data_IF_612054397677
#
_entry.id   IF_612054397677
#
_cell.length_a   1.000
_cell.length_b   1.000
_cell.length_c   1.000
_cell.angle_alpha   90.00
_cell.angle_beta   90.00
_cell.angle_gamma   90.00
#
_symmetry.space_group_name_H-M   'P 1'
#
loop_
_entity.id
_entity.type
_entity.pdbx_description
1 polymer ?
#
# COMPACT_ATOMS: atom_id res chain seq x y z
N UNK A 1 12.59 -17.32 42.81
CA UNK A 1 11.43 -18.03 42.98
C UNK A 1 10.22 -17.48 41.90
N UNK A 2 10.64 -15.81 41.19
CA UNK A 2 9.36 -15.34 40.38
C UNK A 2 10.09 -16.00 39.04
N UNK A 3 11.42 -16.70 38.71
CA UNK A 3 11.97 -16.78 37.32
C UNK A 3 11.80 -18.14 37.26
N UNK A 4 11.54 -19.16 37.85
CA UNK A 4 10.94 -20.57 38.25
C UNK A 4 9.36 -20.69 37.85
N UNK A 5 8.78 -19.63 38.51
CA UNK A 5 7.50 -19.68 38.13
C UNK A 5 7.10 -19.27 36.56
N UNK A 6 8.04 -18.45 35.79
CA UNK A 6 7.91 -18.06 34.34
C UNK A 6 8.36 -19.48 33.51
N UNK A 7 9.32 -19.94 33.93
CA UNK A 7 9.68 -20.99 33.07
C UNK A 7 8.63 -22.51 33.20
N UNK A 8 8.02 -22.47 33.94
CA UNK A 8 7.26 -23.38 34.55
C UNK A 8 5.89 -23.43 33.46
N UNK A 9 5.90 -22.25 33.67
CA UNK A 9 4.23 -21.78 33.01
C UNK A 9 4.82 -22.07 31.46
N UNK A 10 5.68 -21.78 30.80
CA UNK A 10 6.42 -22.04 29.34
C UNK A 10 6.60 -23.61 28.94
N UNK A 11 6.98 -24.04 29.88
CA UNK A 11 7.29 -25.53 30.31
C UNK A 11 5.50 -26.34 29.87
N UNK A 12 4.60 -25.45 30.26
CA UNK A 12 3.42 -26.04 30.41
C UNK A 12 3.15 -27.36 31.68
N UNK A 13 2.22 -26.36 32.30
CA UNK A 13 1.12 -27.13 33.96
C UNK A 13 0.99 -28.55 33.46
N UNK A 14 0.17 -28.82 32.35
CA UNK A 14 -0.12 -30.46 32.30
C UNK A 14 1.03 -31.35 32.14
N UNK A 15 2.23 -30.06 31.12
CA UNK A 15 3.11 -31.42 30.89
C UNK A 15 4.09 -31.83 32.33
N UNK A 16 4.51 -30.95 33.37
CA UNK A 16 4.65 -31.65 34.33
C UNK A 16 3.80 -32.23 35.22
N UNK A 17 2.64 -32.01 35.01
CA UNK A 17 1.45 -33.08 35.51
C UNK A 17 1.89 -34.57 34.83
N UNK A 18 1.90 -34.89 33.66
CA UNK A 18 2.14 -36.07 33.09
C UNK A 18 3.54 -36.51 33.57
N UNK A 19 4.60 -35.74 33.75
CA UNK A 19 5.74 -36.34 34.02
C UNK A 19 5.73 -36.96 35.65
N UNK A 20 4.69 -36.14 36.83
CA UNK A 20 4.62 -36.48 37.75
C UNK A 20 4.33 -37.53 37.79
N UNK A 21 2.71 -38.03 36.77
CA UNK A 21 1.69 -39.03 37.26
C UNK A 21 2.50 -40.09 36.65
N UNK A 22 3.22 -40.52 35.54
CA UNK A 22 4.19 -40.91 34.74
C UNK A 22 5.21 -41.98 36.11
N UNK A 23 5.62 -40.95 36.58
CA UNK A 23 6.61 -41.20 37.66
C UNK A 23 6.20 -42.00 38.70
N UNK A 24 4.93 -41.42 38.91
CA UNK A 24 4.12 -42.07 40.11
C UNK A 24 3.07 -43.37 39.88
N UNK A 25 3.57 -43.73 38.75
CA UNK A 25 3.00 -45.58 38.20
C UNK A 25 3.91 -46.06 38.28
N UNK A 26 5.05 -45.88 37.36
CA UNK A 26 6.44 -46.11 37.60
C UNK A 26 6.76 -47.06 39.09
N UNK A 27 6.89 -45.85 40.06
CA UNK A 27 7.12 -46.06 41.56
C UNK A 27 6.16 -47.07 42.01
N UNK A 28 4.80 -47.09 41.65
CA UNK A 28 3.95 -48.25 42.10
C UNK A 28 3.80 -49.40 41.71
N UNK A 29 4.64 -49.96 39.93
CA UNK A 29 4.95 -50.80 39.90
C UNK A 29 6.01 -52.26 40.54
N UNK A 30 6.53 -50.87 41.91
CA UNK A 30 7.91 -51.82 42.36
C UNK A 30 7.30 -51.78 43.78
N UNK A 31 7.29 -52.99 44.36
CA UNK A 31 7.24 -52.57 46.00
C UNK A 31 8.43 -52.07 46.81
N UNK A 32 8.34 -50.74 46.99
CA UNK A 32 9.53 -50.13 47.57
C UNK A 32 9.23 -49.92 49.00
N UNK A 33 10.30 -50.05 50.19
CA UNK A 33 10.73 -49.65 51.31
C UNK A 33 10.37 -47.97 51.45
N UNK A 34 9.81 -47.71 52.40
CA UNK A 34 9.18 -46.36 52.52
C UNK A 34 10.49 -45.33 52.63
N UNK A 35 11.39 -46.01 53.06
CA UNK A 35 13.15 -44.98 53.08
C UNK A 35 13.51 -44.81 51.73
N UNK A 36 13.13 -45.96 51.00
CA UNK A 36 13.56 -45.51 49.24
C UNK A 36 12.33 -45.01 48.52
N UNK A 37 11.76 -44.86 48.76
CA UNK A 37 10.15 -44.64 48.16
C UNK A 37 10.68 -42.79 48.48
N UNK A 38 10.61 -42.27 49.74
CA UNK A 38 10.99 -40.90 49.67
C UNK A 38 12.65 -40.36 49.22
N UNK A 39 13.59 -41.53 48.74
CA UNK A 39 14.81 -41.77 48.47
C UNK A 39 14.56 -40.72 46.70
N UNK A 40 13.77 -41.57 46.20
CA UNK A 40 13.61 -41.66 44.90
C UNK A 40 12.52 -40.06 44.48
N UNK A 41 11.21 -39.75 45.21
CA UNK A 41 10.79 -38.80 45.06
C UNK A 41 11.36 -37.28 45.25
N UNK A 42 12.61 -37.47 46.41
CA UNK A 42 13.34 -36.76 46.24
C UNK A 42 14.58 -35.92 45.59
N UNK A 43 14.80 -37.30 44.47
CA UNK A 43 15.40 -37.62 43.28
C UNK A 43 14.86 -37.25 42.36
N UNK A 44 13.82 -36.97 41.77
CA UNK A 44 12.66 -36.66 41.17
C UNK A 44 12.90 -34.89 41.10
N UNK A 45 11.90 -34.97 42.23
CA UNK A 45 11.78 -32.96 42.69
C UNK A 45 13.18 -32.95 42.15
N UNK A 46 14.39 -33.11 42.83
CA UNK A 46 15.83 -32.39 41.92
C UNK A 46 16.19 -32.48 40.93
N UNK A 47 16.43 -33.98 40.53
CA UNK A 47 16.31 -33.50 39.10
C UNK A 47 15.27 -32.66 37.82
N UNK A 48 13.77 -32.54 38.28
CA UNK A 48 13.04 -31.66 37.47
C UNK A 48 13.33 -30.30 37.58
N UNK A 49 13.52 -29.71 39.39
CA UNK A 49 13.67 -28.87 39.18
C UNK A 49 15.28 -28.20 38.58
N UNK A 50 16.24 -29.07 38.18
CA UNK A 50 17.28 -28.50 37.52
C UNK A 50 17.26 -28.52 36.44
N UNK A 51 16.62 -29.27 35.52
CA UNK A 51 15.81 -29.00 34.53
C UNK A 51 15.23 -27.93 33.72
N UNK A 52 14.30 -27.43 35.05
CA UNK A 52 13.23 -25.97 34.40
C UNK A 52 14.86 -25.29 35.13
N UNK A 53 15.70 -24.83 36.14
CA UNK A 53 16.58 -23.89 36.50
C UNK A 53 17.65 -23.86 35.32
N UNK A 54 17.45 -25.01 33.73
CA UNK A 54 18.97 -24.99 33.02
C UNK A 54 17.55 -23.91 31.92
N UNK A 55 16.16 -24.61 31.43
CA UNK A 55 15.18 -23.96 30.77
C UNK A 55 15.38 -22.84 30.93
N UNK A 56 14.94 -22.03 32.15
CA UNK A 56 14.99 -20.90 32.68
C UNK A 56 16.62 -19.90 32.58
N UNK A 57 17.44 -20.75 32.34
CA UNK A 57 18.74 -19.71 32.14
C UNK A 57 18.94 -19.40 30.87
N UNK A 58 18.33 -20.44 30.29
CA UNK A 58 18.61 -20.38 28.53
C UNK A 58 17.21 -19.50 27.76
N UNK A 59 16.30 -19.44 28.05
CA UNK A 59 15.14 -18.42 28.22
C UNK A 59 15.53 -17.28 28.38
N UNK A 60 16.64 -17.60 29.58
CA UNK A 60 16.53 -15.71 29.70
C UNK A 60 17.60 -15.11 28.97
N UNK A 61 18.33 -15.97 27.93
CA UNK A 61 19.60 -16.04 26.65
C UNK A 61 19.01 -15.68 25.75
N UNK A 62 17.71 -15.81 25.04
CA UNK A 62 16.50 -15.45 24.03
C UNK A 62 16.15 -14.35 24.27
N UNK A 63 15.71 -13.70 22.99
CA UNK A 63 14.62 -12.35 22.78
C UNK A 63 13.51 -12.63 22.80
N UNK A 64 12.55 -12.07 23.42
CA UNK A 64 10.99 -12.71 23.34
C UNK A 64 10.52 -12.64 22.43
N UNK A 65 10.43 -11.79 21.59
CA UNK A 65 9.87 -11.94 20.61
C UNK A 65 9.97 -12.25 18.84
N UNK A 66 11.69 -12.43 18.88
CA UNK A 66 12.55 -12.84 17.86
C UNK A 66 12.85 -14.39 17.54
N UNK A 67 13.00 -14.72 18.80
CA UNK A 67 13.78 -16.20 18.70
C UNK A 67 12.54 -17.01 19.24
N UNK A 68 11.50 -17.51 18.37
CA UNK A 68 10.81 -18.12 19.01
C UNK A 68 10.66 -19.66 18.61
N UNK A 69 11.35 -19.88 17.38
CA UNK A 69 11.80 -21.35 17.16
C UNK A 69 12.80 -22.02 18.17
N UNK A 70 13.69 -20.97 18.25
CA UNK A 70 14.78 -21.15 19.30
C UNK A 70 13.81 -21.72 20.75
N UNK A 71 13.05 -20.73 20.91
CA UNK A 71 12.48 -21.10 22.53
C UNK A 71 11.83 -22.43 22.41
N UNK A 72 10.77 -22.39 21.44
CA UNK A 72 9.95 -24.26 21.01
C UNK A 72 10.97 -25.31 21.38
N UNK A 73 12.81 -25.00 20.74
CA UNK A 73 13.33 -26.25 20.78
C UNK A 73 14.11 -26.57 22.04
N UNK A 74 14.40 -25.35 22.98
CA UNK A 74 14.53 -25.21 24.38
C UNK A 74 13.39 -25.83 25.04
N UNK A 75 12.53 -25.56 25.05
CA UNK A 75 11.47 -26.32 25.97
C UNK A 75 10.81 -27.76 25.60
N UNK A 76 11.38 -28.18 24.19
CA UNK A 76 10.89 -29.57 23.79
C UNK A 76 12.41 -30.39 24.68
N UNK A 77 13.62 -29.88 24.19
CA UNK A 77 14.84 -30.43 25.12
C UNK A 77 14.89 -30.57 26.53
N UNK A 78 13.82 -29.63 26.92
CA UNK A 78 13.62 -29.69 28.85
C UNK A 78 12.28 -30.63 28.82
N UNK A 79 11.25 -30.57 28.05
CA UNK A 79 10.39 -31.63 28.25
C UNK A 79 11.11 -32.74 28.37
N UNK A 80 12.08 -33.09 27.29
CA UNK A 80 12.72 -34.48 27.15
C UNK A 80 13.56 -34.77 28.36
N UNK A 81 14.23 -34.03 29.31
CA UNK A 81 15.12 -33.64 30.11
C UNK A 81 13.97 -34.22 31.71
N UNK A 82 12.98 -33.66 31.77
CA UNK A 82 12.11 -33.56 32.22
C UNK A 82 11.60 -35.30 32.60
N UNK A 83 11.27 -36.11 31.58
CA UNK A 83 10.73 -37.18 31.46
C UNK A 83 12.09 -38.34 31.21
N UNK A 84 13.38 -37.81 31.73
CA UNK A 84 14.23 -39.03 31.31
C UNK A 84 14.29 -39.37 32.77
N UNK A 85 14.55 -39.09 33.87
CA UNK A 85 13.96 -39.67 35.09
C UNK A 85 12.69 -41.10 34.56
N UNK A 86 12.03 -40.95 34.46
CA UNK A 86 11.03 -41.85 34.10
C UNK A 86 11.55 -42.96 33.23
N UNK A 87 12.58 -42.23 32.22
CA UNK A 87 12.61 -43.70 31.63
C UNK A 87 13.83 -44.01 32.24
N UNK A 88 14.59 -43.64 33.02
CA UNK A 88 15.29 -44.24 33.80
C UNK A 88 15.29 -45.03 34.72
N UNK A 89 14.06 -44.96 35.27
CA UNK A 89 13.32 -45.52 36.23
C UNK A 89 12.67 -46.89 35.33
N UNK A 90 12.28 -46.55 34.06
CA UNK A 90 11.69 -47.65 33.27
C UNK A 90 12.61 -48.78 33.03
N UNK A 91 13.89 -48.20 32.40
CA UNK A 91 14.76 -49.21 32.39
C UNK A 91 15.60 -49.89 33.47
N UNK A 92 15.42 -49.34 34.69
CA UNK A 92 15.30 -50.32 36.27
C UNK A 92 14.37 -51.23 35.75
N UNK A 93 13.30 -51.34 35.70
CA UNK A 93 12.26 -52.07 35.65
C UNK A 93 11.78 -52.95 34.65
N UNK A 94 12.80 -53.04 33.35
CA UNK A 94 13.47 -53.50 32.20
C UNK A 94 13.57 -55.24 32.35
N UNK A 95 13.58 -56.14 32.09
CA UNK A 95 13.86 -57.48 31.24
C UNK A 95 15.88 -57.21 31.32
N UNK A 96 16.41 -57.89 32.15
CA UNK A 96 17.82 -57.55 31.70
C UNK A 96 18.26 -57.05 30.28
N UNK A 97 17.72 -58.13 29.18
CA UNK A 97 18.16 -57.93 27.72
C UNK A 97 17.62 -56.82 27.11
N UNK A 98 16.45 -55.78 27.47
CA UNK A 98 16.38 -54.83 27.10
C UNK A 98 16.90 -53.80 27.98
N UNK A 99 17.46 -53.62 28.56
CA UNK A 99 18.51 -52.77 29.21
C UNK A 99 19.45 -51.68 28.57
N UNK A 100 20.45 -52.58 28.03
CA UNK A 100 21.34 -52.56 27.17
C UNK A 100 20.54 -51.35 25.42
N UNK A 101 19.87 -51.95 24.97
CA UNK A 101 19.04 -51.39 24.08
C UNK A 101 18.48 -50.27 24.50
N UNK A 102 17.49 -50.48 25.42
CA UNK A 102 16.74 -49.05 26.16
C UNK A 102 17.47 -47.92 26.28
N UNK A 103 18.75 -48.19 26.94
CA UNK A 103 19.64 -47.22 27.11
C UNK A 103 20.32 -46.49 26.28
N UNK A 104 20.68 -47.24 24.94
CA UNK A 104 20.89 -46.43 23.76
C UNK A 104 20.03 -45.66 22.62
N UNK A 105 18.85 -45.85 22.99
CA UNK A 105 17.40 -45.25 22.67
C UNK A 105 17.81 -43.72 23.24
N UNK A 106 17.96 -44.15 24.10
CA UNK A 106 17.41 -42.76 25.37
C UNK A 106 18.57 -42.10 25.19
N UNK A 107 19.85 -42.26 24.79
CA UNK A 107 21.07 -41.19 24.41
C UNK A 107 20.98 -41.30 23.22
N UNK A 108 20.29 -42.05 22.43
CA UNK A 108 20.25 -41.38 20.83
C UNK A 108 19.29 -39.87 21.12
N UNK A 109 17.82 -40.08 21.92
CA UNK A 109 16.60 -39.39 21.73
C UNK A 109 17.61 -38.29 22.17
N UNK A 110 18.19 -38.04 23.39
CA UNK A 110 18.81 -36.98 23.93
C UNK A 110 19.92 -35.88 22.53
N UNK A 111 20.65 -36.86 22.05
CA UNK A 111 21.22 -36.51 21.36
C UNK A 111 20.30 -35.71 19.84
N UNK A 112 19.10 -36.54 19.39
CA UNK A 112 18.22 -35.91 18.78
C UNK A 112 17.81 -34.06 19.03
N UNK A 113 17.35 -33.96 20.77
CA UNK A 113 16.37 -33.01 21.03
C UNK A 113 18.14 -32.21 21.33
N UNK A 114 19.03 -32.46 21.30
CA UNK A 114 20.19 -31.51 21.46
C UNK A 114 20.07 -30.74 20.20
N UNK A 115 21.02 -31.68 19.58
CA UNK A 115 20.91 -31.21 17.85
C UNK A 115 19.72 -30.27 17.20
N UNK A 116 18.17 -30.98 17.46
CA UNK A 116 17.06 -29.63 17.06
C UNK A 116 17.32 -28.34 18.00
N UNK A 117 17.72 -28.40 18.58
CA UNK A 117 18.38 -27.16 19.51
C UNK A 117 19.03 -26.13 19.48
N UNK A 118 20.13 -27.06 19.00
CA UNK A 118 21.66 -26.09 18.28
C UNK A 118 21.08 -25.40 16.66
N UNK A 119 20.09 -26.30 15.94
CA UNK A 119 19.45 -26.38 14.65
C UNK A 119 18.62 -25.05 14.27
N UNK A 120 18.04 -24.83 15.39
CA UNK A 120 17.05 -23.81 15.61
C UNK A 120 17.71 -22.94 16.11
N UNK A 121 18.72 -22.63 17.13
CA UNK A 121 19.65 -21.08 17.03
C UNK A 121 20.33 -21.09 15.89
N UNK A 122 20.88 -22.25 15.23
CA UNK A 122 21.61 -21.04 13.92
C UNK A 122 20.82 -21.21 12.64
N UNK A 123 19.89 -22.01 12.81
CA UNK A 123 18.73 -21.03 11.57
C UNK A 123 17.90 -19.70 12.23
N UNK A 124 18.06 -19.52 13.25
CA UNK A 124 17.88 -18.10 13.81
C UNK A 124 18.28 -16.87 13.42
N UNK A 125 20.13 -17.59 14.07
CA UNK A 125 20.86 -16.92 13.72
C UNK A 125 21.12 -16.39 12.12
N UNK A 126 21.37 -17.18 11.56
CA UNK A 126 21.35 -16.94 10.11
C UNK A 126 20.02 -15.90 9.37
N UNK A 127 18.90 -16.58 10.07
CA UNK A 127 17.93 -15.32 9.62
C UNK A 127 17.82 -14.22 10.03
N UNK A 128 18.27 -13.88 11.36
CA UNK A 128 18.60 -12.26 11.75
C UNK A 128 19.75 -11.61 10.73
N UNK A 129 20.74 -12.35 10.80
CA UNK A 129 22.03 -12.02 10.21
C UNK A 129 21.35 -11.62 8.58
N UNK A 130 20.58 -12.21 8.24
CA UNK A 130 19.89 -12.04 6.47
C UNK A 130 19.07 -10.47 6.83
N UNK A 131 18.00 -10.59 8.06
CA UNK A 131 17.29 -9.63 8.35
C UNK A 131 18.30 -8.04 8.59
N UNK A 132 19.16 -8.02 9.28
CA UNK A 132 19.83 -6.96 9.42
C UNK A 132 20.47 -6.14 8.01
N UNK A 133 20.80 -7.51 7.53
CA UNK A 133 21.65 -7.04 6.13
C UNK A 133 20.57 -6.26 5.00
N UNK A 134 18.98 -7.02 5.17
CA UNK A 134 18.31 -6.20 4.22
C UNK A 134 17.73 -4.88 4.97
N UNK A 135 17.50 -4.70 6.32
CA UNK A 135 17.47 -3.63 7.01
C UNK A 135 18.88 -2.23 6.48
N UNK A 136 19.74 -2.43 6.85
CA UNK A 136 21.10 -1.77 6.39
C UNK A 136 21.09 -1.47 4.95
N UNK A 137 20.72 -2.25 3.95
CA UNK A 137 20.55 -1.80 2.51
C UNK A 137 19.01 -1.00 2.08
N UNK A 138 18.25 -1.45 3.10
CA UNK A 138 17.33 -0.34 2.87
C UNK A 138 17.24 1.04 3.02
N UNK A 139 18.17 0.89 4.35
CA UNK A 139 18.34 2.65 5.10
C UNK A 139 19.42 3.35 3.70
N UNK A 140 20.61 1.92 3.66
CA UNK A 140 21.05 3.11 2.55
C UNK A 140 20.15 3.30 0.95
N UNK A 141 18.85 2.83 0.68
CA UNK A 141 18.33 2.81 -0.32
C UNK A 141 17.68 3.97 -0.15
N UNK A 142 17.17 4.44 1.18
CA UNK A 142 16.78 5.13 1.47
C UNK A 142 17.17 6.91 1.42
N UNK A 143 18.23 6.62 2.26
CA UNK A 143 19.41 7.51 2.04
C UNK A 143 19.56 8.13 0.57
N UNK A 144 19.68 7.20 -0.40
CA UNK A 144 19.99 7.34 -1.64
C UNK A 144 18.88 8.33 -2.44
N UNK A 145 17.80 7.63 -2.26
CA UNK A 145 16.03 8.37 -2.67
C UNK A 145 16.12 9.96 -2.06
N UNK A 146 16.50 10.24 -0.48
CA UNK A 146 16.14 11.27 -0.20
C UNK A 146 17.85 12.18 -0.75
N UNK A 147 18.80 11.74 -0.99
CA UNK A 147 19.51 12.53 -1.88
C UNK A 147 19.14 12.98 -3.13
N UNK A 148 18.49 12.01 -3.58
CA UNK A 148 17.76 12.77 -5.32
C UNK A 148 16.60 13.89 -4.68
N UNK A 149 15.79 13.56 -3.72
CA UNK A 149 14.29 14.10 -3.47
C UNK A 149 15.23 15.15 -3.27
N UNK A 150 16.15 15.85 -2.75
CA UNK A 150 16.64 17.07 -2.17
C UNK A 150 17.30 17.29 -3.35
N UNK A 151 18.38 16.92 -4.19
CA UNK A 151 18.87 17.53 -5.91
C UNK A 151 17.47 18.16 -6.65
N UNK A 152 16.71 17.02 -6.86
CA UNK A 152 16.02 17.12 -7.59
C UNK A 152 14.77 19.02 -6.76
N UNK A 153 14.58 18.92 -5.67
CA UNK A 153 14.17 20.03 -5.47
C UNK A 153 15.14 21.37 -5.72
N UNK A 154 16.69 21.48 -5.36
CA UNK A 154 17.82 22.43 -5.59
C UNK A 154 17.77 22.67 -7.16
N UNK A 155 17.15 21.80 -7.68
CA UNK A 155 17.38 22.01 -9.46
C UNK A 155 16.28 22.49 -10.09
N UNK A 156 14.70 21.95 -9.14
CA UNK A 156 13.81 23.09 -9.45
C UNK A 156 13.53 24.58 -8.84
N UNK A 157 14.40 25.03 -7.48
CA UNK A 157 14.53 26.29 -7.42
C UNK A 157 15.30 26.88 -8.07
N UNK A 158 16.77 26.44 -8.86
CA UNK A 158 17.66 27.00 -9.89
C UNK A 158 16.76 27.32 -10.81
N UNK A 159 15.89 26.51 -11.60
CA UNK A 159 15.08 26.98 -12.97
C UNK A 159 14.28 27.74 -12.68
N UNK A 160 13.50 27.72 -10.90
CA UNK A 160 12.37 29.37 -11.01
C UNK A 160 13.55 30.56 -11.41
N UNK A 161 14.88 30.67 -10.37
CA UNK A 161 15.21 31.91 -10.37
C UNK A 161 15.79 31.74 -11.81
N UNK A 162 16.37 31.01 -12.37
CA UNK A 162 16.48 31.37 -13.89
C UNK A 162 15.99 31.73 -14.87
N UNK A 163 14.52 31.24 -14.56
CA UNK A 163 13.26 31.83 -15.44
C UNK A 163 12.97 32.88 -15.09
N UNK A 164 12.71 33.27 -13.93
CA UNK A 164 12.83 34.77 -13.57
C UNK A 164 14.20 35.99 -14.04
N UNK A 165 15.49 35.52 -13.85
CA UNK A 165 16.09 36.12 -14.36
C UNK A 165 16.49 36.04 -16.20
N UNK A 166 15.81 35.05 -16.52
CA UNK A 166 15.46 35.24 -18.46
C UNK A 166 14.20 36.19 -18.23
N UNK A 167 13.21 36.16 -17.66
CA UNK A 167 12.12 37.03 -17.72
C UNK A 167 12.18 38.32 -18.00
N UNK A 168 13.07 38.88 -16.54
CA UNK A 168 13.73 40.31 -16.42
C UNK A 168 14.44 40.45 -17.33
N UNK A 169 15.46 39.51 -18.29
CA UNK A 169 16.40 39.93 -18.83
C UNK A 169 15.44 40.58 -20.28
N UNK A 170 14.50 39.41 -20.82
CA UNK A 170 13.04 39.55 -21.46
C UNK A 170 12.84 40.79 -21.53
N UNK A 171 12.59 41.09 -19.94
CA UNK A 171 11.89 42.63 -19.93
C UNK A 171 12.62 44.11 -19.87
N UNK A 172 14.24 43.83 -20.16
CA UNK A 172 14.89 44.87 -19.78
C UNK A 172 15.36 45.00 -21.62
N UNK A 173 14.98 43.59 -22.56
CA UNK A 173 15.56 43.59 -23.84
C UNK A 173 14.51 44.40 -24.78
N UNK A 174 13.04 44.06 -24.18
CA UNK A 174 11.94 44.18 -24.86
C UNK A 174 12.14 45.98 -24.92
N UNK A 175 12.31 46.61 -23.72
CA UNK A 175 12.83 48.02 -24.17
C UNK A 175 13.84 48.31 -25.00
N UNK A 176 14.74 47.62 -25.22
CA UNK A 176 15.42 48.04 -26.13
C UNK A 176 15.71 47.52 -27.66
N UNK A 177 14.88 46.64 -27.85
CA UNK A 177 14.42 46.11 -29.26
C UNK A 177 13.84 47.20 -30.08
N UNK A 178 14.01 47.94 -30.09
CA UNK A 178 13.66 48.67 -31.44
C UNK A 178 14.14 48.75 -32.84
N UNK A 179 15.56 48.13 -32.67
CA UNK A 179 16.57 47.55 -33.89
C UNK A 179 17.73 46.90 -32.84
N UNK A 180 17.43 45.51 -33.63
CA UNK A 180 18.85 44.35 -33.87
C UNK A 180 17.96 43.20 -34.75
N UNK A 181 18.21 42.33 -35.35
CA UNK A 181 18.15 41.16 -36.00
C UNK A 181 17.81 40.25 -34.87
N UNK A 182 16.90 39.23 -35.34
CA UNK A 182 16.65 38.09 -34.21
C UNK A 182 18.01 37.24 -34.44
N UNK A 183 18.40 36.38 -33.71
CA UNK A 183 19.66 35.33 -33.62
C UNK A 183 19.13 34.58 -32.23
N UNK A 184 18.81 33.22 -32.86
CA UNK A 184 18.37 32.31 -32.88
C UNK A 184 18.60 31.13 -31.39
N UNK A 185 18.36 31.85 -30.05
CA UNK A 185 18.79 31.74 -28.85
C UNK A 185 18.06 30.09 -28.54
N UNK A 186 16.86 30.24 -29.47
CA UNK A 186 15.91 28.82 -28.70
C UNK A 186 16.49 27.61 -29.23
N UNK A 187 17.67 27.40 -29.73
CA UNK A 187 18.63 26.37 -30.08
C UNK A 187 19.26 25.35 -28.97
N UNK A 188 19.63 26.24 -27.89
CA UNK A 188 20.69 26.16 -27.04
C UNK A 188 19.78 25.77 -26.05
N UNK A 189 18.41 26.12 -25.49
CA UNK A 189 17.53 25.60 -24.83
C UNK A 189 17.14 23.96 -24.65
N UNK A 190 16.73 24.01 -26.39
CA UNK A 190 16.20 22.54 -27.03
C UNK A 190 17.22 21.48 -26.67
N UNK A 191 18.38 21.30 -26.29
CA UNK A 191 19.26 20.22 -26.20
C UNK A 191 18.98 19.02 -25.00
N UNK A 192 18.89 19.50 -23.97
CA UNK A 192 18.57 18.29 -22.88
C UNK A 192 17.33 18.30 -22.18
N UNK A 193 16.36 18.61 -22.26
CA UNK A 193 15.19 18.35 -22.21
C UNK A 193 14.03 17.74 -23.05
N UNK A 194 13.77 15.96 -22.92
CA UNK A 194 13.72 15.44 -23.52
C UNK A 194 11.75 15.78 -23.60
N UNK A 195 11.80 16.32 -25.00
CA UNK A 195 9.98 16.10 -24.99
C UNK A 195 9.30 14.96 -25.08
N UNK A 196 8.59 14.90 -24.70
CA UNK A 196 7.07 13.79 -24.36
C UNK A 196 6.25 13.74 -25.58
N UNK A 197 5.83 13.05 -26.71
CA UNK A 197 4.78 13.25 -26.77
C UNK A 197 3.60 12.54 -26.05
N UNK A 198 2.35 13.11 -26.31
CA UNK A 198 1.17 12.82 -25.33
C UNK A 198 1.27 10.86 -25.61
N UNK A 199 1.21 10.36 -26.42
CA UNK A 199 1.31 8.86 -26.46
C UNK A 199 2.31 8.32 -25.85
N UNK A 200 3.93 9.06 -25.54
CA UNK A 200 4.79 8.64 -25.01
C UNK A 200 4.07 8.64 -23.82
N UNK A 201 4.10 9.83 -22.81
CA UNK A 201 3.63 10.54 -21.96
C UNK A 201 2.71 9.29 -21.00
N UNK A 202 1.42 8.58 -21.95
CA UNK A 202 0.48 7.91 -21.38
C UNK A 202 0.81 6.46 -21.10
N UNK A 203 2.18 6.19 -22.28
CA UNK A 203 2.77 4.92 -22.13
C UNK A 203 3.45 4.51 -20.90
N UNK A 204 3.93 5.94 -20.21
CA UNK A 204 5.10 6.18 -19.26
C UNK A 204 3.93 5.59 -18.46
N UNK A 205 2.93 6.54 -17.97
CA UNK A 205 2.26 6.55 -17.07
C UNK A 205 1.38 5.22 -16.45
N UNK A 206 1.44 4.17 -17.93
CA UNK A 206 1.08 3.07 -17.52
C UNK A 206 1.89 2.46 -17.29
N UNK A 207 3.16 2.44 -17.84
CA UNK A 207 4.08 1.31 -17.12
C UNK A 207 4.52 1.70 -16.06
N UNK A 208 4.64 3.03 -15.52
CA UNK A 208 4.41 3.25 -13.94
C UNK A 208 3.73 2.60 -13.13
N UNK A 209 2.17 2.93 -13.28
CA UNK A 209 1.29 2.57 -12.61
C UNK A 209 1.44 0.57 -12.63
N UNK A 210 1.73 -0.15 -13.46
CA UNK A 210 1.85 -1.40 -13.49
C UNK A 210 3.10 -1.29 -12.57
N UNK A 211 4.31 -0.85 -12.94
CA UNK A 211 5.40 -1.19 -11.92
C UNK A 211 5.14 -0.62 -9.99
N UNK A 212 4.20 0.24 -10.28
CA UNK A 212 3.91 0.76 -8.98
C UNK A 212 2.78 -0.52 -8.68
N UNK A 213 1.75 -0.73 -8.82
CA UNK A 213 1.14 -2.00 -8.41
C UNK A 213 1.38 -3.26 -7.89
N UNK A 214 3.19 -3.49 -8.89
CA UNK A 214 3.49 -4.79 -8.76
C UNK A 214 4.44 -4.74 -7.09
N UNK A 215 5.05 -2.87 -7.14
CA UNK A 215 5.77 -3.07 -5.93
C UNK A 215 4.85 -2.41 -4.61
N UNK A 216 3.74 -2.01 -4.87
CA UNK A 216 2.51 -2.10 -3.38
C UNK A 216 2.28 -3.66 -3.25
N UNK A 217 2.22 -4.44 -3.74
CA UNK A 217 2.37 -5.98 -3.71
C UNK A 217 3.65 -6.87 -3.06
N UNK A 218 4.38 -6.16 -3.26
CA UNK A 218 5.83 -6.82 -2.54
C UNK A 218 5.98 -6.36 -1.15
N UNK A 219 5.41 -4.62 -0.97
CA UNK A 219 5.46 -3.90 0.24
C UNK A 219 4.73 -4.79 1.48
N UNK A 220 2.97 -4.97 0.65
CA UNK A 220 2.18 -5.65 1.62
C UNK A 220 2.47 -7.09 2.00
N UNK A 221 3.22 -7.89 0.84
CA UNK A 221 3.97 -8.99 1.11
C UNK A 221 5.14 -9.09 2.47
N UNK A 222 5.74 -8.07 2.53
CA UNK A 222 6.93 -8.04 3.08
C UNK A 222 6.51 -7.01 4.47
N UNK A 223 5.53 -6.53 4.49
CA UNK A 223 4.79 -5.87 5.72
C UNK A 223 5.80 -4.41 5.45
N UNK A 224 5.97 -3.77 4.91
CA UNK A 224 6.43 -2.59 4.63
C UNK A 224 5.62 -1.75 4.58
N UNK A 225 5.62 -0.12 4.81
CA UNK A 225 5.60 1.32 4.05
C UNK A 225 5.26 1.26 2.38
N UNK A 226 4.32 1.35 1.86
CA UNK A 226 4.13 2.06 0.32
C UNK A 226 4.50 3.04 0.35
N UNK A 227 5.13 3.28 -0.80
CA UNK A 227 5.83 4.28 -1.37
C UNK A 227 4.71 5.30 -2.31
N UNK A 228 5.21 6.69 -2.13
CA UNK A 228 4.15 7.74 -2.91
C UNK A 228 4.14 7.04 -4.16
N UNK A 229 3.06 8.14 -5.29
CA UNK A 229 3.49 7.99 -6.77
C UNK A 229 4.73 8.16 -6.95
N UNK A 230 5.18 9.54 -6.46
CA UNK A 230 5.86 10.03 -6.85
C UNK A 230 7.68 9.56 -6.15
N UNK A 231 7.65 8.99 -5.13
CA UNK A 231 8.92 8.56 -4.42
C UNK A 231 9.28 7.16 -5.71
N UNK A 232 8.09 6.22 -5.79
CA UNK A 232 8.09 5.49 -7.08
C UNK A 232 8.37 6.06 -8.49
N UNK A 233 8.29 6.73 -8.64
CA UNK A 233 8.75 7.62 -10.18
C UNK A 233 9.85 7.19 -10.06
N UNK A 234 10.24 8.07 -9.23
CA UNK A 234 12.06 8.22 -9.06
C UNK A 234 12.93 6.84 -9.13
N UNK A 235 11.85 5.83 -7.99
CA UNK A 235 12.67 4.31 -8.06
C UNK A 235 12.51 3.90 -9.84
N UNK A 236 11.44 3.77 -9.90
CA UNK A 236 11.64 3.62 -11.50
C UNK A 236 12.43 3.92 -12.39
N UNK A 237 12.55 5.40 -12.35
CA UNK A 237 13.61 6.22 -13.05
C UNK A 237 14.92 5.81 -12.91
N UNK A 238 15.00 5.01 -11.59
CA UNK A 238 16.46 4.97 -11.23
C UNK A 238 16.90 3.46 -11.87
N UNK A 239 15.70 2.31 -11.48
CA UNK A 239 16.40 1.23 -12.45
C UNK A 239 16.26 1.09 -13.84
N UNK A 240 15.40 2.01 -14.41
CA UNK A 240 15.78 2.46 -15.81
C UNK A 240 16.50 3.09 -16.50
N UNK A 241 17.60 3.99 -15.87
CA UNK A 241 18.37 4.89 -16.21
C UNK A 241 19.62 5.17 -15.61
N UNK A 242 19.30 4.41 -14.24
CA UNK A 242 21.27 4.54 -13.51
C UNK A 242 21.67 5.73 -13.29
N UNK A 243 21.54 6.68 -13.74
CA UNK A 243 22.48 8.36 -13.70
C UNK A 243 21.54 9.48 -12.72
N UNK A 244 21.68 10.05 -11.57
CA UNK A 244 21.08 10.63 -10.78
C UNK A 244 20.27 11.86 -11.46
N UNK A 245 21.61 12.42 -12.07
CA UNK A 245 21.39 13.30 -13.30
C UNK A 245 19.86 13.74 -14.07
N UNK A 246 20.05 12.22 -15.03
CA UNK A 246 19.33 11.94 -16.04
C UNK A 246 17.92 11.72 -15.13
N UNK A 247 17.77 11.18 -14.39
CA UNK A 247 16.80 10.80 -13.65
C UNK A 247 15.59 12.19 -13.00
N UNK A 248 16.71 12.97 -12.52
CA UNK A 248 16.00 14.28 -12.64
C UNK A 248 15.54 15.07 -13.81
N UNK A 249 16.38 15.18 -14.74
CA UNK A 249 15.70 15.70 -16.01
C UNK A 249 14.62 15.17 -16.33
N UNK A 250 14.34 13.87 -16.63
CA UNK A 250 13.56 12.65 -16.92
C UNK A 250 12.34 13.42 -15.95
N UNK A 251 12.15 13.34 -14.75
CA UNK A 251 11.05 13.54 -13.81
C UNK A 251 10.37 14.75 -14.00
N UNK A 252 11.48 16.10 -14.31
CA UNK A 252 10.99 17.23 -14.01
C UNK A 252 10.48 17.32 -15.74
N UNK A 253 10.77 16.41 -17.14
CA UNK A 253 10.16 16.74 -18.21
C UNK A 253 8.79 16.35 -18.44
N UNK A 254 8.46 14.52 -17.17
CA UNK A 254 7.56 14.18 -16.80
C UNK A 254 6.04 14.94 -16.74
N UNK A 255 6.94 15.75 -15.14
CA UNK A 255 5.99 16.55 -14.75
C UNK A 255 5.26 17.69 -15.51
N UNK A 256 6.38 18.81 -16.17
CA UNK A 256 6.05 19.45 -17.50
C UNK A 256 4.78 19.11 -18.47
N UNK A 257 5.35 18.20 -18.95
CA UNK A 257 4.62 17.63 -20.07
C UNK A 257 3.35 16.94 -19.68
N UNK A 258 3.64 16.35 -18.39
CA UNK A 258 1.70 16.38 -18.26
C UNK A 258 0.76 17.20 -17.66
N UNK A 259 1.27 18.39 -17.01
CA UNK A 259 1.06 19.91 -17.06
C UNK A 259 0.54 20.40 -18.10
N UNK A 260 1.59 20.42 -19.27
CA UNK A 260 0.53 21.11 -20.33
C UNK A 260 -0.80 20.32 -21.06
N UNK A 261 -0.52 18.68 -20.87
CA UNK A 261 -1.92 17.82 -21.76
C UNK A 261 -2.58 17.59 -20.34
N UNK A 262 -2.47 18.08 -19.29
CA UNK A 262 -3.49 17.77 -18.25
C UNK A 262 -4.88 18.60 -18.58
N UNK A 263 -4.91 19.92 -19.37
CA UNK A 263 -6.41 20.27 -19.25
C UNK A 263 -6.90 19.53 -20.45
N UNK A 264 -6.73 19.19 -21.45
CA UNK A 264 -6.90 18.15 -22.65
C UNK A 264 -6.91 16.79 -22.41
N UNK A 265 -6.17 16.51 -20.94
CA UNK A 265 -6.77 14.96 -20.98
C UNK A 265 -6.74 14.62 -19.53
N UNK A 266 -7.72 14.02 -19.36
CA UNK A 266 -8.09 13.58 -17.59
C UNK A 266 -7.33 12.55 -16.95
N UNK A 267 -7.33 11.34 -17.92
CA UNK A 267 -5.99 10.63 -17.60
C UNK A 267 -5.01 11.23 -16.92
N UNK A 268 -4.33 12.27 -17.43
CA UNK A 268 -3.34 13.08 -17.23
C UNK A 268 -3.51 13.56 -16.25
N UNK A 269 -4.41 14.40 -16.56
CA UNK A 269 -4.43 15.15 -15.25
C UNK A 269 -4.63 14.70 -14.04
N UNK A 270 -5.22 13.45 -13.84
CA UNK A 270 -5.67 12.34 -12.21
C UNK A 270 -4.20 12.11 -12.31
N UNK A 271 -3.49 11.79 -13.21
CA UNK A 271 -2.02 11.42 -12.75
C UNK A 271 -1.04 12.55 -11.88
N UNK A 272 -0.78 13.93 -12.38
CA UNK A 272 -0.40 14.94 -11.90
C UNK A 272 -1.12 15.27 -10.38
N UNK A 273 -2.66 14.58 -10.32
CA UNK A 273 -3.30 14.98 -8.64
C UNK A 273 -2.42 14.02 -8.25
N UNK A 274 -2.53 12.72 -8.67
CA UNK A 274 -1.74 11.81 -7.85
C UNK A 274 -0.36 12.15 -7.33
N UNK A 275 0.01 12.64 -7.93
CA UNK A 275 2.33 12.93 -8.13
C UNK A 275 2.21 13.81 -7.05
N UNK A 276 0.89 14.71 -7.01
CA UNK A 276 0.70 16.52 -5.98
C UNK A 276 0.05 15.93 -4.93
N UNK A 277 0.07 14.19 -4.45
CA UNK A 277 -0.64 14.41 -3.32
C UNK A 277 -1.86 14.67 -3.47
N UNK A 278 -2.91 14.58 -4.13
CA UNK A 278 -4.11 15.31 -4.15
C UNK A 278 -5.52 14.53 -4.68
N UNK A 279 -5.35 13.32 -4.90
CA UNK A 279 -6.04 12.35 -5.34
C UNK A 279 -5.28 10.79 -5.27
N UNK A 280 -5.99 9.97 -4.56
CA UNK A 280 -5.38 8.63 -4.45
C UNK A 280 -5.50 8.27 -5.69
N UNK A 281 -4.07 7.12 -5.20
CA UNK A 281 -3.29 6.65 -6.24
C UNK A 281 -4.38 5.38 -7.05
N UNK A 282 -5.48 4.78 -6.18
CA UNK A 282 -6.36 3.95 -6.83
C UNK A 282 -7.20 4.10 -8.01
N UNK A 283 -8.05 5.68 -7.42
CA UNK A 283 -8.36 6.42 -8.51
C UNK A 283 -8.19 6.38 -10.21
N UNK A 284 -7.11 5.61 -10.70
CA UNK A 284 -6.68 6.13 -11.76
C UNK A 284 -7.25 4.53 -12.60
N UNK A 285 -7.31 3.51 -11.52
CA UNK A 285 -7.67 2.12 -11.96
C UNK A 285 -9.70 2.40 -12.39
N UNK A 286 -10.17 3.59 -11.01
CA UNK A 286 -11.43 3.91 -11.40
C UNK A 286 -11.89 4.59 -12.99
N UNK A 287 -11.02 5.31 -12.82
CA UNK A 287 -10.91 5.79 -14.44
C UNK A 287 -10.62 5.20 -15.61
N UNK A 288 -9.94 3.81 -15.70
CA UNK A 288 -10.00 2.92 -16.84
C UNK A 288 -10.85 2.18 -16.91
N UNK A 289 -11.31 1.91 -15.29
CA UNK A 289 -12.37 0.79 -15.11
C UNK A 289 -13.97 1.73 -16.08
N UNK A 290 -13.92 2.99 -15.63
CA UNK A 290 -15.04 3.90 -16.14
C UNK A 290 -15.25 4.18 -17.70
N UNK A 291 -13.67 4.22 -18.40
CA UNK A 291 -13.51 3.95 -19.93
C UNK A 291 -14.12 2.56 -20.35
N UNK A 292 -13.48 1.73 -19.93
CA UNK A 292 -13.80 0.02 -20.52
C UNK A 292 -15.48 0.08 -20.15
N UNK A 293 -16.13 0.35 -19.32
CA UNK A 293 -17.66 0.40 -19.05
C UNK A 293 -18.53 1.50 -20.04
N UNK A 294 -17.90 2.31 -20.18
CA UNK A 294 -18.60 3.23 -21.48
C UNK A 294 -18.59 2.91 -22.89
N UNK A 295 -17.53 2.03 -23.33
CA UNK A 295 -17.10 1.38 -24.23
C UNK A 295 -18.32 -0.04 -24.33
N UNK A 296 -18.47 -0.49 -22.90
CA UNK A 296 -19.50 -1.95 -23.18
C UNK A 296 -20.73 -1.49 -22.85
N UNK A 297 -20.81 -0.51 -22.75
CA UNK A 297 -22.37 -0.43 -22.61
C UNK A 297 -22.64 0.25 -23.83
N UNK A 298 -21.75 0.90 -24.19
CA UNK A 298 -22.23 1.54 -26.13
C UNK A 298 -22.24 0.32 -27.04
N UNK A 299 -21.21 -0.70 -26.62
CA UNK A 299 -21.41 -1.81 -27.84
C UNK A 299 -22.81 -2.83 -27.03
N UNK A 300 -22.96 -2.71 -25.81
CA UNK A 300 -24.48 -3.44 -25.99
C UNK A 300 -25.77 -2.55 -26.42
N UNK A 301 -25.80 -1.10 -26.21
CA UNK A 301 -27.00 -0.39 -26.87
C UNK A 301 -26.67 -0.84 -28.22
N UNK A 302 -25.64 -1.13 -29.12
CA UNK A 302 -25.81 -0.61 -30.60
C UNK A 302 -25.83 -2.23 -31.05
N UNK A 303 -25.98 -3.04 -30.16
CA UNK A 303 -26.80 -4.73 -30.05
C UNK A 303 -28.01 -4.41 -30.04
N UNK A 304 -28.70 -3.95 -29.06
CA UNK A 304 -30.11 -3.45 -28.69
C UNK A 304 -30.87 -3.24 -30.00
N UNK A 305 -30.10 -2.09 -30.51
CA UNK A 305 -30.19 -1.28 -32.01
C UNK A 305 -30.34 -2.22 -33.53
N UNK A 306 -29.57 -2.98 -33.10
CA UNK A 306 -29.21 -3.85 -34.24
C UNK A 306 -29.52 -5.33 -34.15
N UNK A 307 -30.90 -5.41 -33.74
CA UNK A 307 -31.43 -6.83 -33.23
C UNK A 307 -31.20 -8.12 -34.08
N UNK A 308 -31.00 -7.69 -35.39
CA UNK A 308 -30.89 -8.82 -37.04
C UNK A 308 -29.48 -8.65 -37.34
N UNK A 309 -28.68 -8.29 -36.67
CA UNK A 309 -27.56 -8.05 -37.11
C UNK A 309 -26.26 -8.87 -36.47
N UNK A 310 -25.17 -9.33 -37.62
CA UNK A 310 -24.27 -10.64 -36.60
C UNK A 310 -22.82 -9.57 -35.75
N UNK A 311 -22.74 -10.62 -34.76
CA UNK A 311 -22.37 -10.08 -33.75
C UNK A 311 -20.75 -9.32 -34.64
N UNK A 312 -19.98 -9.52 -35.69
CA UNK A 312 -19.45 -8.85 -36.38
C UNK A 312 -19.73 -8.04 -37.44
N UNK A 313 -21.28 -7.07 -37.41
CA UNK A 313 -21.57 -6.06 -37.94
C UNK A 313 -21.72 -5.08 -36.97
N UNK A 314 -22.02 -5.45 -34.87
CA UNK A 314 -21.71 -4.72 -34.18
C UNK A 314 -20.21 -4.34 -34.07
N UNK A 315 -19.55 -4.75 -33.94
CA UNK A 315 -17.99 -4.61 -33.84
C UNK A 315 -17.88 -3.80 -34.56
N UNK A 316 -17.64 -3.62 -36.04
CA UNK A 316 -17.69 -2.95 -36.68
C UNK A 316 -18.55 -1.31 -37.00
N UNK A 317 -19.54 -1.60 -36.16
CA UNK A 317 -20.28 -0.41 -35.65
C UNK A 317 -20.02 0.33 -34.00
N UNK A 318 -19.26 -0.58 -33.79
CA UNK A 318 -18.63 -0.05 -32.81
C UNK A 318 -16.74 0.89 -32.64
N UNK A 319 -16.06 0.25 -34.16
CA UNK A 319 -15.00 0.29 -34.05
C UNK A 319 -15.52 1.70 -34.73
N UNK A 320 -16.40 2.29 -35.88
CA UNK A 320 -17.25 2.94 -36.33
C UNK A 320 -17.34 4.64 -35.61
N UNK A 321 -18.06 3.86 -34.22
CA UNK A 321 -18.08 5.48 -33.01
C UNK A 321 -16.63 5.10 -32.30
N UNK A 322 -15.98 4.71 -32.57
CA UNK A 322 -14.70 5.02 -31.46
C UNK A 322 -13.52 5.60 -32.28
N UNK A 323 -13.71 5.52 -33.93
CA UNK A 323 -12.79 6.35 -34.60
C UNK A 323 -13.22 7.76 -34.41
N UNK A 324 -14.20 7.87 -35.50
CA UNK A 324 -15.06 9.47 -36.06
C UNK A 324 -16.47 9.59 -35.92
N UNK A 325 -17.41 8.59 -35.74
CA UNK A 325 -18.61 8.44 -36.08
C UNK A 325 -18.91 8.57 -34.43
N UNK A 326 -19.89 9.87 -34.72
CA UNK A 326 -20.16 10.56 -33.64
C UNK A 326 -21.25 9.89 -32.62
N UNK A 327 -21.19 9.87 -31.37
CA UNK A 327 -22.42 8.94 -30.44
C UNK A 327 -23.60 9.67 -30.07
N UNK A 328 -24.43 9.58 -30.60
CA UNK A 328 -25.68 9.78 -30.85
C UNK A 328 -26.42 10.39 -29.26
N UNK A 329 -27.32 10.82 -29.34
CA UNK A 329 -28.12 10.91 -28.13
C UNK A 329 -28.66 10.19 -27.27
N UNK A 330 -29.02 9.22 -28.11
CA UNK A 330 -30.24 8.19 -27.70
C UNK A 330 -28.80 6.98 -27.05
N UNK A 331 -27.59 6.98 -27.62
CA UNK A 331 -26.81 6.58 -27.29
C UNK A 331 -25.73 6.58 -25.37
N UNK A 332 -25.48 7.98 -25.55
CA UNK A 332 -25.23 8.63 -24.51
C UNK A 332 -26.02 8.85 -23.36
N UNK A 333 -27.12 8.90 -23.78
CA UNK A 333 -28.17 8.94 -22.59
C UNK A 333 -28.58 7.29 -21.80
N UNK A 334 -28.70 6.62 -22.78
CA UNK A 334 -28.50 5.07 -22.45
C UNK A 334 -27.33 4.70 -21.49
N UNK A 335 -25.88 5.07 -21.58
CA UNK A 335 -24.95 4.87 -20.87
C UNK A 335 -24.83 5.36 -19.90
N UNK A 336 -25.48 7.04 -20.12
CA UNK A 336 -25.79 7.50 -18.35
C UNK A 336 -26.60 7.11 -17.25
N UNK A 337 -27.96 6.27 -18.40
CA UNK A 337 -29.07 6.07 -17.17
C UNK A 337 -28.28 4.89 -16.55
N UNK A 338 -27.71 4.12 -17.03
CA UNK A 338 -27.10 2.77 -16.37
C UNK A 338 -25.94 3.66 -15.53
N UNK A 339 -24.38 4.01 -16.07
CA UNK A 339 -23.54 4.59 -15.04
C UNK A 339 -23.67 5.36 -13.93
N UNK A 340 -24.43 6.23 -13.62
CA UNK A 340 -24.64 7.17 -12.68
C UNK A 340 -25.96 6.71 -12.02
N UNK A 341 -26.29 7.39 -10.91
CA UNK A 341 -27.58 7.53 -9.92
C UNK A 341 -28.36 8.98 -10.22
N UNK A 342 -29.71 8.66 -10.37
CA UNK A 342 -30.65 10.03 -10.79
C UNK A 342 -30.30 10.73 -10.08
N UNK A 343 -29.50 11.23 -9.19
CA UNK A 343 -29.17 12.72 -8.53
C UNK A 343 -28.14 13.37 -9.59
N UNK A 344 -27.51 12.54 -10.24
CA UNK A 344 -26.25 12.52 -11.35
C UNK A 344 -26.65 12.97 -12.40
N UNK A 345 -27.70 11.83 -12.86
CA UNK A 345 -28.23 12.02 -14.41
C UNK A 345 -27.96 13.69 -14.84
N UNK A 346 -28.66 14.44 -14.14
CA UNK A 346 -29.54 15.33 -14.65
C UNK A 346 -28.23 16.20 -15.13
N UNK A 347 -27.27 16.19 -14.50
CA UNK A 347 -25.97 17.26 -13.73
C UNK A 347 -25.32 16.73 -15.02
N UNK A 348 -24.83 15.59 -15.19
CA UNK A 348 -24.50 14.80 -16.06
C UNK A 348 -24.64 15.19 -17.69
N UNK A 349 -26.05 15.17 -17.84
CA UNK A 349 -27.06 15.21 -19.65
C UNK A 349 -26.80 16.84 -19.98
N UNK A 350 -27.36 17.84 -18.35
CA UNK A 350 -26.86 19.19 -18.76
C UNK A 350 -25.42 19.79 -19.04
N UNK A 351 -24.69 18.83 -18.54
CA UNK A 351 -22.61 19.28 -19.00
C UNK A 351 -22.95 18.51 -20.62
N UNK A 352 -23.09 17.24 -20.96
CA UNK A 352 -23.28 17.04 -21.90
C UNK A 352 -23.95 17.74 -22.93
N UNK A 353 -25.19 18.53 -23.00
CA UNK A 353 -26.48 19.15 -23.39
C UNK A 353 -25.55 20.23 -23.96
N UNK A 354 -24.76 21.10 -22.85
CA UNK A 354 -23.99 22.43 -22.95
C UNK A 354 -23.05 22.17 -24.20
N UNK A 355 -22.40 20.90 -23.94
CA UNK A 355 -21.34 20.69 -24.77
C UNK A 355 -21.95 20.38 -26.13
N UNK A 356 -22.66 19.51 -26.47
CA UNK A 356 -23.41 19.69 -27.78
C UNK A 356 -24.25 20.97 -28.29
N UNK A 357 -24.77 21.96 -27.54
CA UNK A 357 -25.59 23.29 -28.18
C UNK A 357 -24.01 24.24 -28.23
N UNK A 358 -23.43 24.28 -27.40
CA UNK A 358 -22.16 25.49 -27.32
C UNK A 358 -21.43 25.44 -28.49
N UNK A 359 -21.46 24.91 -29.37
CA UNK A 359 -20.20 24.40 -30.60
C UNK A 359 -20.98 25.34 -32.12
N UNK A 360 -22.12 25.42 -31.88
CA UNK A 360 -22.76 25.85 -33.10
C UNK A 360 -23.83 27.26 -33.06
N UNK A 361 -22.99 28.17 -32.53
CA UNK A 361 -23.93 29.32 -32.63
C UNK A 361 -25.10 29.68 -33.44
N UNK A 362 -24.68 29.65 -34.74
CA UNK A 362 -25.65 29.95 -35.89
C UNK A 362 -26.50 28.78 -36.54
N UNK A 363 -27.47 29.62 -37.11
CA UNK A 363 -28.67 28.67 -37.46
C UNK A 363 -29.53 27.67 -36.19
N UNK A 364 -31.07 27.65 -36.49
CA UNK A 364 -31.95 26.74 -35.77
C UNK A 364 -32.56 25.53 -36.48
N UNK A 365 -32.27 25.47 -37.45
CA UNK A 365 -32.99 24.60 -38.47
C UNK A 365 -32.77 23.12 -38.48
N UNK A 366 -31.88 22.20 -37.84
CA UNK A 366 -31.60 20.86 -37.92
C UNK A 366 -32.04 20.17 -36.88
N UNK A 367 -32.89 19.72 -36.27
CA UNK A 367 -33.46 18.81 -35.04
C UNK A 367 -32.71 17.88 -34.68
N UNK A 368 -31.91 16.90 -35.53
CA UNK A 368 -31.72 15.62 -35.19
C UNK A 368 -30.03 14.97 -35.43
N UNK A 369 -29.00 16.31 -35.79
CA UNK A 369 -27.61 15.90 -36.11
C UNK A 369 -27.27 16.63 -34.82
N UNK A 370 -28.36 17.30 -34.25
CA UNK A 370 -27.12 18.57 -33.20
C UNK A 370 -27.08 17.73 -31.84
N UNK A 371 -27.39 16.62 -31.62
CA UNK A 371 -26.72 16.28 -30.07
C UNK A 371 -26.08 15.26 -30.38
N UNK A 372 -25.24 14.78 -31.42
CA UNK A 372 -24.37 13.73 -31.23
C UNK A 372 -23.07 14.36 -31.20
N UNK A 373 -21.94 13.68 -30.46
CA UNK A 373 -20.50 14.00 -29.54
C UNK A 373 -19.36 12.67 -29.95
N UNK A 374 -18.00 13.01 -30.44
CA UNK A 374 -17.21 11.93 -30.50
C UNK A 374 -16.88 11.28 -29.50
N UNK A 375 -17.00 9.88 -29.52
CA UNK A 375 -16.68 9.30 -28.67
C UNK A 375 -15.55 9.33 -27.29
N UNK A 376 -14.29 10.16 -27.92
CA UNK A 376 -13.58 10.42 -27.30
C UNK A 376 -13.86 11.85 -26.12
N UNK A 377 -14.67 12.76 -26.83
CA UNK A 377 -15.43 13.82 -25.89
C UNK A 377 -16.13 13.20 -24.88
N UNK A 378 -17.11 11.97 -25.33
CA UNK A 378 -17.92 11.83 -24.39
C UNK A 378 -17.25 11.29 -23.33
N UNK A 379 -16.19 10.30 -23.35
CA UNK A 379 -15.28 9.94 -22.24
C UNK A 379 -14.59 10.67 -21.73
N UNK A 380 -14.12 11.78 -22.28
CA UNK A 380 -13.68 12.86 -21.77
C UNK A 380 -14.75 13.42 -20.46
N UNK A 381 -15.41 13.82 -20.97
CA UNK A 381 -16.86 14.54 -19.76
C UNK A 381 -17.17 14.09 -18.78
N UNK A 382 -16.76 12.33 -18.92
CA UNK A 382 -17.80 11.76 -18.33
C UNK A 382 -16.89 11.47 -17.21
N UNK A 383 -15.76 10.92 -17.75
CA UNK A 383 -14.23 10.85 -16.46
C UNK A 383 -14.13 12.11 -15.91
N UNK A 384 -13.91 13.42 -16.54
CA UNK A 384 -13.37 14.73 -15.81
C UNK A 384 -14.69 15.23 -14.87
N UNK A 385 -16.38 15.10 -14.95
CA UNK A 385 -17.21 14.89 -13.79
C UNK A 385 -16.89 14.15 -13.05
N UNK A 386 -16.50 12.38 -13.34
CA UNK A 386 -16.21 11.95 -12.13
C UNK A 386 -14.97 12.13 -11.33
N UNK A 387 -13.76 12.85 -11.83
CA UNK A 387 -12.81 13.48 -10.99
C UNK A 387 -13.01 14.40 -10.03
N UNK A 388 -14.03 15.41 -10.77
CA UNK A 388 -14.14 16.86 -10.14
C UNK A 388 -15.33 16.13 -9.36
N UNK A 389 -16.02 15.13 -9.36
CA UNK A 389 -17.02 14.68 -8.06
C UNK A 389 -15.81 13.95 -6.82
N UNK A 390 -14.99 12.93 -7.35
CA UNK A 390 -13.84 12.94 -6.13
C UNK A 390 -13.03 14.54 -5.65
N UNK A 391 -12.41 14.91 -6.60
CA UNK A 391 -12.05 15.74 -5.90
C UNK A 391 -12.39 17.02 -4.84
N UNK A 392 -14.09 17.18 -4.96
CA UNK A 392 -14.67 17.95 -3.93
C UNK A 392 -14.81 17.08 -2.76
N UNK A 393 -14.91 15.47 -3.00
CA UNK A 393 -14.94 14.99 -2.02
C UNK A 393 -13.72 14.51 -1.21
N UNK A 394 -12.85 14.30 -1.63
CA UNK A 394 -10.94 14.80 -0.99
C UNK A 394 -10.39 16.26 -0.49
N UNK A 395 -11.25 17.18 -0.94
CA UNK A 395 -11.07 18.50 -0.65
C UNK A 395 -10.58 18.62 0.68
N UNK A 396 -11.50 18.14 1.88
CA UNK A 396 -11.22 18.58 3.35
C UNK A 396 -10.05 18.10 3.78
N UNK A 397 -10.27 16.26 3.54
CA UNK A 397 -8.66 16.19 3.47
C UNK A 397 -7.12 16.27 2.76
N UNK A 398 -7.32 16.67 1.73
CA UNK A 398 -5.85 17.35 1.38
C UNK A 398 -5.52 18.34 1.96
N UNK A 399 -7.10 19.59 2.35
CA UNK A 399 -6.42 20.68 3.03
C UNK A 399 -5.94 20.59 4.07
N UNK A 400 -6.57 19.22 5.20
CA UNK A 400 -5.62 18.98 6.09
C UNK A 400 -4.97 18.07 6.38
N UNK A 401 -4.58 17.16 5.21
CA UNK A 401 -2.87 16.95 4.99
C UNK A 401 -1.93 17.70 5.26
N UNK A 402 -2.13 18.78 3.95
CA UNK A 402 -1.41 19.79 3.78
C UNK A 402 -0.53 20.66 4.58
N UNK A 403 -1.41 20.68 5.31
CA UNK A 403 -1.43 21.53 6.78
C UNK A 403 -0.35 20.86 7.92
N UNK A 404 -0.25 19.37 7.88
CA UNK A 404 0.33 18.60 8.53
C UNK A 404 1.62 18.02 7.74
N UNK A 405 1.56 17.95 6.41
CA UNK A 405 2.74 17.38 5.64
C UNK A 405 3.78 18.70 5.13
N UNK A 406 5.08 19.10 6.11
CA UNK A 406 5.41 19.99 6.20
C UNK A 406 6.60 20.25 5.17
N UNK A 407 6.82 18.80 4.87
CA UNK A 407 7.95 18.92 3.89
C UNK A 407 6.97 18.54 2.02
N UNK A 408 5.93 18.29 2.23
CA UNK A 408 5.11 18.26 0.79
C UNK A 408 5.15 16.62 0.26
N UNK A 409 6.01 15.77 1.20
CA UNK A 409 6.51 14.49 0.30
C UNK A 409 5.67 13.35 -0.06
N UNK A 410 3.86 13.68 1.06
CA UNK A 410 2.83 12.75 0.93
C UNK A 410 2.87 11.97 1.83
N UNK A 411 4.08 12.03 2.99
CA UNK A 411 3.63 11.15 4.00
C UNK A 411 3.39 12.03 5.29
N UNK A 412 2.36 11.36 6.45
CA UNK A 412 2.52 11.72 7.53
C UNK A 412 2.94 10.93 8.44
N UNK A 413 3.31 11.03 9.64
CA UNK A 413 3.63 9.91 11.16
C UNK A 413 1.82 9.88 11.13
N UNK A 414 1.94 8.54 12.27
CA UNK A 414 0.93 7.98 12.64
C UNK A 414 0.04 8.89 13.85
N UNK A 415 0.82 9.59 14.24
CA UNK A 415 0.30 10.85 15.62
C UNK A 415 -0.26 11.57 14.83
N UNK A 416 0.94 12.58 13.32
CA UNK A 416 0.24 13.45 13.04
C UNK A 416 -1.31 12.92 11.89
N UNK A 417 -1.35 12.07 11.56
CA UNK A 417 -2.36 11.59 10.46
C UNK A 417 -3.81 11.08 11.90
N UNK A 418 -3.16 11.02 13.16
CA UNK A 418 -4.07 10.04 14.05
C UNK A 418 -5.18 12.44 14.85
N UNK A 419 -3.86 13.28 14.72
CA UNK A 419 -4.49 14.42 14.50
C UNK A 419 -5.14 15.10 13.33
N UNK A 420 -4.80 14.38 12.48
CA UNK A 420 -5.88 14.76 11.34
C UNK A 420 -7.22 14.17 11.74
N UNK A 421 -7.29 13.25 11.72
CA UNK A 421 -8.68 12.11 12.41
C UNK A 421 -9.76 13.00 13.52
N UNK A 422 -8.90 13.43 14.12
CA UNK A 422 -9.29 14.23 15.37
C UNK A 422 -10.40 15.48 14.75
N UNK A 423 -9.59 15.89 13.99
CA UNK A 423 -10.42 17.06 13.50
C UNK A 423 -11.58 18.00 12.95
N UNK A 424 -12.35 17.77 13.96
CA UNK A 424 -13.91 18.33 13.49
C UNK A 424 -14.03 19.35 12.74
N UNK A 425 -13.50 20.37 12.25
CA UNK A 425 -13.43 21.04 11.36
C UNK A 425 -13.58 20.29 9.67
N UNK A 426 -12.99 19.19 9.47
CA UNK A 426 -12.41 18.22 8.51
C UNK A 426 -13.80 17.38 8.45
N UNK A 427 -14.16 16.16 9.42
CA UNK A 427 -15.52 15.64 9.38
C UNK A 427 -16.28 15.88 9.89
N UNK A 428 -17.06 17.44 10.36
CA UNK A 428 -18.07 18.02 10.92
C UNK A 428 -18.67 17.42 12.38
N UNK A 429 -17.89 16.56 12.84
CA UNK A 429 -18.09 16.10 14.19
C UNK A 429 -16.38 15.86 15.07
N UNK A 430 -16.41 15.52 15.99
CA UNK A 430 -15.58 15.13 16.82
C UNK A 430 -15.23 13.58 16.81
N UNK A 431 -14.48 13.15 16.13
CA UNK A 431 -14.12 11.37 16.68
C UNK A 431 -14.09 10.91 17.90
N UNK A 432 -13.94 10.13 18.59
CA UNK A 432 -13.57 8.66 19.33
C UNK A 432 -12.40 8.11 19.54
N UNK A 433 -11.27 8.26 20.79
CA UNK A 433 -9.72 7.56 20.48
C UNK A 433 -10.29 6.38 20.10
N UNK A 434 -10.94 5.55 19.63
CA UNK A 434 -11.31 4.47 19.64
C UNK A 434 -11.54 4.42 17.79
N UNK A 435 -11.95 5.34 17.47
CA UNK A 435 -12.60 5.47 15.97
C UNK A 435 -11.20 6.04 15.03
N UNK A 436 -10.83 7.10 15.86
CA UNK A 436 -9.40 7.25 15.84
C UNK A 436 -8.36 5.84 15.52
N UNK A 437 -7.89 5.30 16.36
CA UNK A 437 -7.37 4.13 16.33
C UNK A 437 -7.57 3.16 15.24
N UNK A 438 -8.79 2.89 15.21
CA UNK A 438 -9.40 2.41 13.75
C UNK A 438 -8.91 2.48 12.79
N UNK A 439 -9.09 3.95 12.38
CA UNK A 439 -8.34 4.50 10.79
C UNK A 439 -6.96 4.33 10.87
N UNK A 440 -6.61 4.75 11.55
CA UNK A 440 -4.95 5.04 11.94
C UNK A 440 -4.63 3.14 11.61
N UNK A 441 -5.06 2.34 12.34
CA UNK A 441 -4.76 0.87 12.31
C UNK A 441 -5.35 0.25 10.76
N UNK A 442 -6.32 1.03 10.19
CA UNK A 442 -6.33 0.78 8.74
C UNK A 442 -5.39 1.59 7.31
N UNK A 443 -5.26 2.80 7.36
CA UNK A 443 -3.86 3.37 7.05
C UNK A 443 -2.53 2.65 7.07
N UNK A 444 -2.27 2.27 8.28
CA UNK A 444 -0.81 1.90 8.34
C UNK A 444 -1.28 0.47 9.28
N UNK A 445 -1.45 -0.76 8.49
CA UNK A 445 -1.85 -2.19 8.90
C UNK A 445 -0.84 -2.85 9.65
N UNK A 446 0.42 -2.01 9.47
CA UNK A 446 1.80 -3.09 9.30
C UNK A 446 2.31 -1.95 11.32
N UNK A 447 1.95 -0.78 11.23
CA UNK A 447 2.74 -0.24 12.48
C UNK A 447 3.54 0.25 12.06
N UNK A 448 4.20 1.15 10.93
CA UNK A 448 5.75 1.14 10.48
C UNK A 448 5.52 2.79 10.48
N UNK A 449 4.91 3.38 11.11
CA UNK A 449 5.23 4.77 11.96
C UNK A 449 4.66 5.38 10.23
N UNK A 450 4.04 5.04 9.02
CA UNK A 450 4.08 6.04 7.70
C UNK A 450 3.06 5.73 7.93
N UNK A 451 2.39 7.32 7.55
CA UNK A 451 0.97 7.23 6.59
C UNK A 451 0.94 7.68 5.39
N UNK A 452 0.96 7.19 4.36
CA UNK A 452 0.52 8.07 2.73
C UNK A 452 -0.59 8.79 2.82
N UNK A 453 -0.38 9.75 2.13
CA UNK A 453 -1.61 10.53 1.75
C UNK A 453 -2.50 9.31 0.72
N UNK A 454 -2.23 8.56 -0.27
CA UNK A 454 -3.05 7.29 -0.53
C UNK A 454 -3.86 6.54 0.41
N UNK A 455 -3.42 6.45 1.52
CA UNK A 455 -3.20 5.73 2.63
C UNK A 455 -4.55 6.07 3.47
N UNK A 456 -4.29 7.21 3.84
CA UNK A 456 -4.83 8.54 4.60
C UNK A 456 -6.59 8.72 3.75
N UNK A 457 -6.36 8.64 2.49
CA UNK A 457 -7.42 9.05 1.41
C UNK A 457 -8.60 7.96 1.58
N UNK A 458 -7.83 6.65 1.30
CA UNK A 458 -8.71 5.53 1.28
C UNK A 458 -9.53 4.79 2.90
N UNK A 459 -8.40 4.86 3.90
CA UNK A 459 -9.44 4.88 5.20
C UNK A 459 -10.21 5.18 5.68
N UNK A 460 -9.87 6.50 5.62
CA UNK A 460 -11.08 8.08 5.44
C UNK A 460 -12.06 8.22 4.40
N UNK A 461 -12.36 7.31 3.03
CA UNK A 461 -13.18 7.23 2.36
C UNK A 461 -14.75 7.34 2.86
N UNK A 462 -15.34 6.36 3.81
CA UNK A 462 -16.12 5.54 4.54
C UNK A 462 -16.79 7.14 5.49
N UNK A 463 -15.83 7.50 6.34
CA UNK A 463 -15.91 9.11 7.29
C UNK A 463 -16.15 9.72 6.07
N UNK A 464 -15.40 10.19 5.30
CA UNK A 464 -15.82 11.39 4.39
C UNK A 464 -17.35 11.61 3.50
N UNK A 465 -17.72 10.18 3.33
CA UNK A 465 -19.17 10.59 2.73
C UNK A 465 -20.36 10.93 3.74
N UNK A 466 -20.35 10.54 5.17
CA UNK A 466 -20.87 10.49 6.21
C UNK A 466 -21.04 11.74 6.31
N UNK A 467 -19.57 12.38 6.84
CA UNK A 467 -19.62 13.76 7.34
C UNK A 467 -20.35 14.95 5.91
N UNK A 468 -20.02 15.09 4.77
CA UNK A 468 -20.64 15.43 3.15
C UNK A 468 -22.54 14.78 3.20
N UNK A 469 -22.43 13.75 3.56
CA UNK A 469 -23.87 13.96 3.69
C UNK A 469 -24.86 14.54 4.87
N UNK A 470 -24.17 14.63 6.36
CA UNK A 470 -24.34 15.37 7.23
C UNK A 470 -24.67 16.62 7.00
N UNK A 471 -23.62 17.27 6.22
CA UNK A 471 -23.55 19.08 5.77
C UNK A 471 -24.56 19.42 4.66
N UNK A 472 -24.72 18.29 3.81
CA UNK A 472 -25.93 18.44 2.78
C UNK A 472 -28.02 18.56 3.26
N UNK A 473 -27.49 17.68 4.68
CA UNK A 473 -28.97 17.75 5.69
C UNK A 473 -28.68 18.54 6.23
N UNK A 474 -28.08 19.41 6.82
CA UNK A 474 -27.96 20.54 7.74
C UNK A 474 -28.37 21.85 6.36
N UNK A 475 -27.33 22.21 5.50
CA UNK A 475 -28.07 23.14 4.59
C UNK A 475 -29.48 22.75 3.73
N UNK A 476 -29.79 22.08 4.05
CA UNK A 476 -31.19 21.89 3.62
C UNK A 476 -32.06 22.04 5.00
N UNK A 477 -31.51 22.00 5.68
CA UNK A 477 -32.40 22.57 6.83
C UNK A 477 -32.88 23.94 7.43
N UNK A 478 -31.37 24.78 7.06
CA UNK A 478 -31.51 26.22 7.19
C UNK A 478 -31.73 27.14 6.03
N UNK A 479 -32.13 26.26 4.83
CA UNK A 479 -32.16 26.88 3.82
C UNK A 479 -34.16 26.92 3.14
N UNK A 480 -34.43 26.43 4.74
CA UNK A 480 -36.05 26.27 4.73
C UNK A 480 -36.40 27.73 6.00
#
# INVERSE_FOLDING_TARGET
MAAAAAAAADFGVGELQAVATLFKELKQGRPVSAGRDAQMTRAFETHVNGVLGLLDERLATLNNESDYLAREAEIALAKHGAYDVCFQSAIEMAAPDLVGPLRALCVAHAKLFQGLAQVARAFERDKNAEIEALRVEKERAEHEVNDLMEAARALDDEAEIRHEETMELRRRLGTRRQNAPAVDEAEVARKTTKIWTRNQLVDTIEALRESKAKHDRKCDEARVARDTMQQHMYAFLNQRYGLKTLIVDVAASIRKTAAEHAPADVEICAFVKVLENSLDEPFLEVLSTLKASIRRLLRAKLAVDMKRKSERQVEAALAARLADSPVREAEWQYIITDLYERADHKRVQALLRRKTEGDDGVNPGGGGARRALPYETLVQLLMSYQLAKQQRHLEPIVEGFKARDDDNDGVLTRDAFADLMRDASIWGRTKDEDEVLDVVAEADPYETGVVTFSSAAQSANADLIDALMARSAAKRRSGR
#
